data_IF_105906679429
#
_entry.id   IF_105906679429
#
_cell.length_a   1.000
_cell.length_b   1.000
_cell.length_c   1.000
_cell.angle_alpha   90.00
_cell.angle_beta   90.00
_cell.angle_gamma   90.00
#
_symmetry.space_group_name_H-M   'P 1'
#
loop_
_entity.id
_entity.type
_entity.pdbx_description
1 polymer ?
#
# COMPACT_ATOMS: atom_id res chain seq x y z
N UNK A 1 29.09 -34.81 -81.55
CA UNK A 1 28.79 -36.03 -81.52
C UNK A 1 29.12 -36.41 -80.11
N UNK A 2 28.74 -37.68 -79.81
CA UNK A 2 28.64 -38.04 -78.24
C UNK A 2 29.54 -37.84 -77.31
N UNK A 3 28.20 -37.87 -76.19
CA UNK A 3 28.90 -38.08 -74.75
C UNK A 3 29.50 -38.51 -74.29
N UNK A 4 30.59 -38.05 -73.31
CA UNK A 4 31.42 -39.21 -72.19
C UNK A 4 31.41 -38.44 -70.73
N UNK A 5 30.51 -39.38 -69.89
CA UNK A 5 30.36 -38.50 -68.92
C UNK A 5 31.02 -38.51 -67.90
N UNK A 6 31.48 -37.57 -66.78
CA UNK A 6 32.38 -38.22 -65.51
C UNK A 6 32.26 -38.80 -64.91
N UNK A 7 33.54 -39.46 -64.31
CA UNK A 7 33.20 -40.99 -63.40
C UNK A 7 32.64 -40.30 -61.63
N UNK A 8 32.29 -41.01 -60.96
CA UNK A 8 31.47 -41.09 -59.95
C UNK A 8 32.40 -40.58 -58.64
N UNK A 9 31.82 -40.28 -57.74
CA UNK A 9 32.57 -39.22 -56.44
C UNK A 9 33.14 -40.79 -55.82
N UNK A 10 34.72 -40.83 -54.71
CA UNK A 10 34.82 -41.56 -53.60
C UNK A 10 34.13 -41.24 -52.43
N UNK A 11 33.78 -42.34 -51.80
CA UNK A 11 33.14 -42.01 -50.41
C UNK A 11 34.13 -41.53 -49.30
N UNK A 12 33.43 -41.36 -48.54
CA UNK A 12 33.82 -40.04 -47.12
C UNK A 12 34.65 -41.00 -45.89
N UNK A 13 35.38 -41.01 -45.39
CA UNK A 13 36.37 -41.62 -44.48
C UNK A 13 35.31 -41.30 -43.02
N UNK A 14 35.71 -42.35 -41.99
CA UNK A 14 34.48 -42.85 -40.90
C UNK A 14 35.12 -41.76 -39.98
N UNK A 15 34.07 -41.15 -39.33
CA UNK A 15 34.44 -40.70 -37.84
C UNK A 15 34.46 -41.34 -36.87
N UNK A 16 34.71 -41.43 -35.54
CA UNK A 16 35.47 -41.33 -34.33
C UNK A 16 34.22 -41.91 -33.44
N UNK A 17 34.44 -42.87 -32.74
CA UNK A 17 33.39 -43.51 -31.92
C UNK A 17 33.11 -43.23 -30.43
N UNK A 18 31.39 -43.47 -30.57
CA UNK A 18 30.46 -42.92 -28.93
C UNK A 18 30.63 -44.07 -28.21
N UNK A 19 30.71 -43.40 -26.98
CA UNK A 19 30.87 -44.45 -25.37
C UNK A 19 29.32 -44.44 -25.07
N UNK A 20 28.52 -45.53 -25.19
CA UNK A 20 27.41 -45.46 -24.68
C UNK A 20 27.17 -46.44 -23.13
N UNK A 21 26.52 -45.84 -22.25
CA UNK A 21 25.29 -46.76 -21.54
C UNK A 21 26.03 -46.77 -20.54
N UNK A 22 25.17 -47.70 -18.73
CA UNK A 22 23.83 -47.85 -19.12
C UNK A 22 22.29 -47.89 -18.33
N UNK A 23 21.37 -48.33 -18.23
CA UNK A 23 20.20 -47.83 -17.74
C UNK A 23 19.86 -49.49 -16.87
N UNK A 24 18.85 -49.07 -15.97
CA UNK A 24 17.89 -49.75 -15.21
C UNK A 24 18.48 -50.55 -13.86
N UNK A 25 17.53 -50.30 -12.57
CA UNK A 25 16.17 -50.44 -12.43
C UNK A 25 15.69 -50.44 -10.86
N UNK A 26 14.91 -49.61 -10.58
CA UNK A 26 13.65 -49.57 -9.20
C UNK A 26 14.27 -50.54 -7.57
N UNK A 27 13.82 -49.59 -6.70
CA UNK A 27 13.38 -50.12 -5.41
C UNK A 27 13.17 -49.21 -4.82
N UNK A 28 11.77 -49.50 -3.88
CA UNK A 28 11.01 -48.61 -3.21
C UNK A 28 11.04 -48.50 -2.23
N UNK A 29 11.45 -47.02 -1.26
CA UNK A 29 11.22 -46.91 0.08
C UNK A 29 10.59 -45.74 0.34
N UNK A 30 9.28 -45.61 0.78
CA UNK A 30 8.93 -44.33 1.57
C UNK A 30 9.30 -43.81 2.70
N UNK A 31 10.23 -42.48 3.15
CA UNK A 31 9.67 -42.20 4.47
C UNK A 31 9.63 -40.45 3.79
N UNK A 32 8.53 -39.86 4.63
CA UNK A 32 8.56 -38.68 5.70
C UNK A 32 9.47 -37.82 5.45
N UNK A 33 8.99 -36.59 5.42
CA UNK A 33 9.70 -35.30 5.73
C UNK A 33 10.54 -34.49 5.21
N UNK A 34 10.58 -33.42 4.55
CA UNK A 34 10.58 -31.62 5.22
C UNK A 34 10.66 -31.43 3.86
N UNK A 35 9.05 -30.84 4.30
CA UNK A 35 8.73 -29.43 3.44
C UNK A 35 9.49 -28.18 3.85
N UNK A 36 11.22 -27.90 2.63
CA UNK A 36 11.10 -26.87 2.65
C UNK A 36 10.43 -25.76 2.45
N UNK A 37 10.50 -24.45 3.44
CA UNK A 37 9.61 -23.21 2.95
C UNK A 37 10.04 -22.44 1.94
N UNK A 38 8.76 -22.49 0.62
CA UNK A 38 9.68 -21.83 -0.15
C UNK A 38 9.06 -20.20 -0.26
N UNK A 39 10.70 -19.61 0.16
CA UNK A 39 11.04 -18.24 0.62
C UNK A 39 11.07 -17.53 -1.00
N UNK A 40 9.72 -16.95 -1.07
CA UNK A 40 9.48 -16.28 -2.76
C UNK A 40 10.44 -14.87 -1.99
N UNK A 41 11.09 -14.79 -2.26
CA UNK A 41 11.84 -12.89 -2.92
C UNK A 41 10.83 -12.29 -3.54
N UNK A 42 10.04 -11.74 -3.69
CA UNK A 42 9.14 -10.78 -4.45
C UNK A 42 10.29 -9.56 -4.95
N UNK A 43 10.26 -9.39 -5.81
CA UNK A 43 11.44 -8.58 -6.71
C UNK A 43 10.58 -7.06 -6.44
N UNK A 44 11.17 -6.27 -5.80
CA UNK A 44 12.10 -4.92 -6.20
C UNK A 44 10.96 -3.39 -6.25
N UNK A 45 9.85 -4.03 -6.91
CA UNK A 45 8.65 -2.55 -7.66
C UNK A 45 8.05 -1.91 -6.91
N UNK A 46 7.66 -2.25 -5.11
CA UNK A 46 6.72 -2.12 -4.79
C UNK A 46 6.17 -0.62 -3.97
N UNK A 47 6.78 -0.01 -3.33
CA UNK A 47 6.81 1.13 -2.99
C UNK A 47 6.94 2.91 -3.21
N UNK A 48 6.25 3.34 -4.23
CA UNK A 48 6.41 4.64 -4.64
C UNK A 48 4.74 5.38 -3.54
N UNK A 49 5.73 6.08 -2.19
CA UNK A 49 4.31 6.41 -1.77
C UNK A 49 3.13 6.25 -1.48
N UNK A 50 2.73 6.13 0.05
CA UNK A 50 1.17 5.91 0.12
C UNK A 50 0.88 7.17 0.63
N UNK A 51 -0.36 7.55 -0.15
CA UNK A 51 -1.60 8.18 -0.11
C UNK A 51 -1.59 9.04 1.44
N UNK A 52 -1.81 10.12 1.85
CA UNK A 52 -1.72 10.56 3.18
C UNK A 52 -3.08 11.18 3.53
N UNK A 53 -3.85 10.24 3.70
CA UNK A 53 -5.69 10.40 4.44
C UNK A 53 -4.89 10.70 5.75
N UNK A 54 -5.92 12.03 6.30
CA UNK A 54 -6.34 12.34 7.56
C UNK A 54 -7.59 12.43 7.31
N UNK A 55 -8.64 12.04 8.35
CA UNK A 55 -9.44 11.94 8.49
C UNK A 55 -10.37 12.40 10.07
N UNK A 56 -10.59 13.62 10.24
CA UNK A 56 -10.95 14.03 11.15
C UNK A 56 -12.71 13.66 11.68
N UNK A 57 -13.00 12.74 12.62
CA UNK A 57 -13.84 12.36 13.00
C UNK A 57 -14.80 13.70 13.68
N UNK A 58 -15.21 14.82 12.77
CA UNK A 58 -16.01 15.76 13.71
C UNK A 58 -17.84 15.34 14.02
N UNK A 59 -17.98 15.49 15.06
CA UNK A 59 -19.12 15.30 16.13
C UNK A 59 -20.33 16.48 15.58
N UNK A 60 -21.38 15.69 15.41
CA UNK A 60 -22.86 17.14 14.90
C UNK A 60 -22.68 18.02 15.96
N UNK A 61 -23.65 18.89 14.57
CA UNK A 61 -24.31 20.20 14.41
C UNK A 61 -25.12 20.38 15.75
N UNK A 62 -25.08 21.35 16.46
CA UNK A 62 -26.14 21.73 17.48
C UNK A 62 -27.61 22.66 16.85
N UNK A 63 -28.61 21.98 16.52
CA UNK A 63 -29.98 22.72 15.85
C UNK A 63 -30.59 24.44 16.64
N UNK A 64 -30.80 25.04 15.75
CA UNK A 64 -31.73 26.33 15.81
C UNK A 64 -33.34 26.44 15.07
N UNK A 65 -34.28 25.50 15.84
CA UNK A 65 -35.55 25.75 16.06
C UNK A 65 -36.31 26.09 14.94
N UNK A 66 -37.86 26.32 14.30
CA UNK A 66 -38.37 24.76 14.88
C UNK A 66 -39.78 25.64 13.48
N UNK A 67 -40.91 25.00 13.59
CA UNK A 67 -42.17 23.62 14.03
C UNK A 67 -42.97 22.84 13.09
N UNK A 68 -43.72 21.70 13.95
CA UNK A 68 -44.68 21.52 13.33
C UNK A 68 -45.08 20.07 12.22
N UNK A 69 -45.69 19.20 13.38
CA UNK A 69 -46.33 18.17 12.97
C UNK A 69 -46.50 17.18 12.35
N UNK A 70 -46.87 15.90 12.42
CA UNK A 70 -47.58 14.82 13.04
C UNK A 70 -47.09 13.01 12.90
N UNK A 71 -46.65 12.45 13.97
CA UNK A 71 -47.14 11.29 14.45
C UNK A 71 -47.78 10.20 13.41
N UNK A 72 -46.91 8.84 13.44
CA UNK A 72 -47.27 7.68 14.26
C UNK A 72 -46.81 6.35 14.14
N UNK A 73 -46.05 5.66 15.10
CA UNK A 73 -45.99 4.71 15.45
C UNK A 73 -44.68 3.79 15.73
N UNK A 74 -44.04 3.21 16.46
CA UNK A 74 -43.62 2.45 17.79
C UNK A 74 -43.70 1.07 17.37
N UNK A 75 -42.82 -0.30 17.99
CA UNK A 75 -41.85 0.15 18.81
C UNK A 75 -40.72 -0.69 18.58
N UNK A 76 -39.35 -0.80 19.22
CA UNK A 76 -38.41 -1.45 19.95
C UNK A 76 -37.12 -1.20 20.37
N UNK A 77 -36.33 -1.66 21.44
CA UNK A 77 -36.15 -0.36 22.91
C UNK A 77 -34.95 0.12 22.56
N UNK A 78 -34.36 1.75 22.16
CA UNK A 78 -33.65 2.15 22.99
C UNK A 78 -33.24 2.08 24.63
N UNK A 79 -32.10 1.10 24.50
CA UNK A 79 -31.79 1.34 25.79
C UNK A 79 -30.74 2.46 26.21
N UNK A 80 -31.40 3.73 27.25
CA UNK A 80 -30.64 4.34 27.43
C UNK A 80 -29.06 4.47 28.36
N UNK A 81 -28.27 4.50 27.43
CA UNK A 81 -26.95 4.80 28.13
C UNK A 81 -26.89 6.17 29.26
N UNK A 82 -26.77 5.78 30.02
CA UNK A 82 -26.89 6.63 31.49
C UNK A 82 -25.05 6.96 30.85
N UNK A 83 -24.81 8.25 31.00
CA UNK A 83 -23.60 9.04 31.74
C UNK A 83 -23.34 8.09 32.68
N UNK A 84 -22.11 7.60 32.63
CA UNK A 84 -21.62 7.70 34.23
C UNK A 84 -19.96 8.18 34.04
N UNK A 85 -20.06 9.23 34.27
CA UNK A 85 -18.76 9.94 34.59
C UNK A 85 -17.98 9.18 35.55
N UNK A 86 -17.26 8.18 34.83
CA UNK A 86 -15.84 7.98 35.43
C UNK A 86 -14.75 9.16 35.71
N UNK A 87 -14.39 8.92 37.11
CA UNK A 87 -12.54 9.78 37.40
C UNK A 87 -11.49 8.90 36.42
N UNK A 88 -11.47 9.83 35.75
CA UNK A 88 -10.23 9.53 35.24
C UNK A 88 -9.16 9.56 35.80
N UNK A 89 -8.16 8.09 36.56
CA UNK A 89 -6.99 8.02 36.88
C UNK A 89 -6.36 8.12 36.11
N UNK A 90 -5.51 9.67 35.75
CA UNK A 90 -4.51 9.47 34.90
C UNK A 90 -3.56 8.20 34.31
N UNK A 91 -3.61 7.71 33.58
CA UNK A 91 -3.09 6.37 33.46
C UNK A 91 -1.75 7.27 31.99
N UNK A 92 -0.41 7.21 31.98
CA UNK A 92 0.44 8.04 31.31
C UNK A 92 0.46 7.54 29.60
N UNK A 93 -0.47 7.79 29.36
CA UNK A 93 -0.63 7.98 27.72
C UNK A 93 1.02 8.54 27.39
N UNK A 94 2.16 7.57 27.14
CA UNK A 94 3.30 7.89 26.34
C UNK A 94 2.70 8.43 24.42
N UNK A 95 2.52 9.47 25.02
CA UNK A 95 2.40 10.11 23.48
C UNK A 95 3.54 11.03 23.76
N UNK A 96 5.00 10.21 22.81
CA UNK A 96 6.08 11.01 22.24
C UNK A 96 5.63 12.24 22.17
N UNK A 97 6.17 13.23 22.90
CA UNK A 97 5.92 14.95 22.68
C UNK A 97 6.53 14.79 21.33
N UNK A 98 5.76 15.62 20.69
CA UNK A 98 6.07 16.00 19.03
C UNK A 98 8.03 16.35 19.00
N UNK A 99 8.40 15.14 18.40
CA UNK A 99 9.90 15.64 18.48
C UNK A 99 10.55 16.95 17.82
N UNK A 100 9.60 17.36 16.93
CA UNK A 100 9.60 18.65 16.08
C UNK A 100 8.37 19.52 16.11
N UNK A 101 8.73 20.62 16.93
CA UNK A 101 7.37 21.97 17.08
C UNK A 101 7.06 22.18 15.69
N UNK A 102 7.82 22.08 14.69
CA UNK A 102 7.37 22.57 13.30
C UNK A 102 8.03 22.19 12.30
N UNK A 103 7.72 22.58 10.87
CA UNK A 103 8.95 22.02 9.56
C UNK A 103 9.71 22.63 9.78
N UNK A 104 10.21 23.62 10.29
CA UNK A 104 11.48 24.18 9.94
C UNK A 104 12.42 23.72 10.98
N UNK A 105 12.08 23.41 12.37
CA UNK A 105 12.69 22.19 12.99
C UNK A 105 13.07 21.02 12.98
N UNK A 106 12.77 20.19 11.97
CA UNK A 106 12.37 18.91 11.57
C UNK A 106 13.53 19.30 9.89
N UNK A 107 13.60 20.37 9.28
CA UNK A 107 14.40 20.82 8.50
C UNK A 107 16.34 20.79 8.59
N UNK A 108 15.72 21.78 10.27
CA UNK A 108 17.13 22.19 10.67
C UNK A 108 17.97 20.60 11.29
N UNK A 109 16.95 19.65 11.84
CA UNK A 109 17.49 18.57 11.80
C UNK A 109 17.86 17.33 11.16
N UNK A 110 17.06 17.83 9.80
CA UNK A 110 17.71 16.78 8.71
C UNK A 110 18.75 17.23 7.82
N UNK A 111 19.32 18.74 7.80
CA UNK A 111 20.19 19.26 6.91
C UNK A 111 21.75 18.54 7.18
N UNK A 112 22.21 18.82 8.56
CA UNK A 112 23.03 17.82 8.91
C UNK A 112 23.10 16.92 8.66
N UNK A 113 22.42 16.14 8.28
CA UNK A 113 22.34 14.22 8.52
C UNK A 113 22.14 13.78 7.38
N UNK A 114 21.47 14.43 5.99
CA UNK A 114 21.17 14.24 4.71
C UNK A 114 22.10 14.67 3.91
N UNK A 115 22.45 13.85 2.96
CA UNK A 115 23.09 14.35 1.79
C UNK A 115 22.04 15.58 0.84
N UNK A 116 22.80 16.95 0.65
CA UNK A 116 22.75 17.96 0.43
C UNK A 116 21.63 18.15 -0.58
N UNK A 117 22.33 17.44 -1.93
CA UNK A 117 21.78 17.31 -2.74
C UNK A 117 20.33 16.49 -3.11
N UNK A 118 20.38 15.41 -2.09
CA UNK A 118 19.08 14.76 -2.45
C UNK A 118 18.17 15.67 -1.69
N UNK A 119 18.47 15.95 -0.28
CA UNK A 119 17.48 16.82 0.46
C UNK A 119 17.00 18.05 -0.10
N UNK A 120 17.67 18.84 -1.12
CA UNK A 120 17.24 20.04 -1.61
C UNK A 120 16.55 19.15 -3.10
N UNK A 121 16.19 18.11 -3.24
CA UNK A 121 15.36 17.41 -4.30
C UNK A 121 14.16 17.56 -3.98
N UNK A 122 14.10 17.80 -2.48
CA UNK A 122 12.32 17.39 -1.83
C UNK A 122 11.40 18.31 -2.06
N UNK A 123 10.18 17.93 -3.11
CA UNK A 123 9.46 19.14 -3.05
C UNK A 123 9.81 19.66 -4.55
N UNK A 124 10.93 19.57 -4.99
CA UNK A 124 11.37 20.10 -6.55
C UNK A 124 11.25 18.94 -7.38
N UNK A 125 11.64 17.93 -7.06
CA UNK A 125 11.69 16.60 -8.26
C UNK A 125 10.48 16.24 -8.22
N UNK A 126 9.95 15.68 -9.33
CA UNK A 126 8.34 15.24 -9.63
C UNK A 126 8.57 13.36 -9.05
N UNK A 127 7.57 13.57 -7.97
CA UNK A 127 7.27 12.45 -7.63
C UNK A 127 7.64 12.27 -6.09
N UNK A 128 8.40 13.42 -5.35
CA UNK A 128 8.81 13.24 -4.13
C UNK A 128 8.14 14.58 -3.52
N UNK A 129 8.09 14.03 -1.61
CA UNK A 129 7.24 14.47 -1.39
C UNK A 129 8.63 16.10 -0.73
N UNK A 130 7.52 16.81 0.38
CA UNK A 130 8.60 18.06 1.19
C UNK A 130 8.88 17.51 2.59
N UNK A 131 9.38 18.97 3.28
CA UNK A 131 9.57 18.87 4.31
C UNK A 131 8.22 19.20 5.37
N UNK A 132 7.18 19.50 4.76
CA UNK A 132 5.92 19.52 5.36
C UNK A 132 5.16 18.06 5.31
N UNK A 133 5.29 17.89 4.59
CA UNK A 133 4.56 15.96 4.01
C UNK A 133 5.42 15.29 5.61
N UNK A 134 6.71 14.81 5.69
CA UNK A 134 7.43 14.42 6.96
C UNK A 134 7.18 14.46 8.31
N UNK A 135 6.86 15.87 8.21
CA UNK A 135 6.69 16.69 9.62
C UNK A 135 5.32 16.25 9.87
N UNK A 136 4.35 16.08 9.08
CA UNK A 136 3.09 15.74 9.21
C UNK A 136 3.03 14.13 9.42
N UNK A 137 3.36 13.53 8.76
CA UNK A 137 3.63 11.81 9.46
C UNK A 137 4.16 11.54 10.44
N UNK A 138 5.24 12.54 10.97
CA UNK A 138 5.78 12.43 12.09
C UNK A 138 4.78 12.50 13.60
N UNK A 139 4.11 13.80 13.50
CA UNK A 139 3.24 14.55 14.17
C UNK A 139 2.03 13.52 14.28
N UNK A 140 1.70 12.60 13.69
CA UNK A 140 0.42 11.82 13.54
C UNK A 140 0.96 10.14 14.27
N UNK A 141 2.28 10.40 14.09
CA UNK A 141 3.05 8.48 14.32
C UNK A 141 2.80 8.00 13.15
N UNK A 142 2.64 8.29 12.09
CA UNK A 142 2.16 7.64 10.75
C UNK A 142 3.86 7.08 10.16
N UNK A 143 4.28 7.39 10.69
CA UNK A 143 5.96 7.66 10.37
C UNK A 143 7.06 7.62 11.76
N UNK A 144 7.84 7.39 11.93
CA UNK A 144 9.05 7.46 12.98
C UNK A 144 10.16 7.46 12.47
N UNK A 145 11.53 8.12 13.20
CA UNK A 145 12.62 8.61 13.09
C UNK A 145 13.72 7.58 14.15
N UNK A 146 14.60 6.65 13.45
CA UNK A 146 15.56 6.50 14.04
C UNK A 146 16.77 7.05 14.20
N UNK A 147 16.74 8.06 15.15
CA UNK A 147 17.83 9.05 15.15
C UNK A 147 18.99 8.83 15.67
N UNK A 148 19.42 7.32 16.00
CA UNK A 148 20.80 6.73 16.10
C UNK A 148 21.77 6.79 15.08
N UNK A 149 20.99 6.21 13.86
CA UNK A 149 21.68 6.33 12.63
C UNK A 149 21.85 7.44 11.56
N UNK A 150 23.05 7.28 10.77
CA UNK A 150 23.37 8.32 9.95
C UNK A 150 23.57 7.93 8.88
N UNK A 151 22.61 8.52 7.83
CA UNK A 151 21.16 9.03 7.82
C UNK A 151 20.42 8.22 8.67
N UNK A 152 19.28 9.08 9.25
CA UNK A 152 18.20 8.60 10.13
C UNK A 152 17.53 7.77 9.25
N UNK A 153 16.69 6.16 9.58
CA UNK A 153 16.23 5.87 9.61
C UNK A 153 14.61 5.56 9.33
N UNK A 154 13.73 5.59 8.41
CA UNK A 154 12.23 6.50 8.27
C UNK A 154 11.68 4.92 8.52
N UNK A 155 10.74 4.44 9.54
CA UNK A 155 10.54 3.61 9.74
C UNK A 155 8.60 3.84 9.44
N UNK A 156 7.90 2.87 8.70
CA UNK A 156 6.72 3.01 8.33
C UNK A 156 6.11 1.76 8.12
N UNK A 157 4.51 1.64 8.86
CA UNK A 157 4.08 0.29 9.04
C UNK A 157 2.75 0.58 7.64
N UNK A 158 2.46 -0.73 7.18
CA UNK A 158 1.78 -0.23 5.81
C UNK A 158 0.88 -1.68 5.65
N UNK A 159 -0.50 -1.32 5.82
CA UNK A 159 -1.14 -2.28 5.11
C UNK A 159 -1.37 -2.27 3.42
N UNK A 160 -1.17 -3.77 2.95
CA UNK A 160 -1.37 -4.37 1.13
C UNK A 160 -2.45 -4.52 1.34
N UNK A 161 -3.75 -4.07 1.01
CA UNK A 161 -4.69 -5.36 -0.02
C UNK A 161 -4.66 -5.79 -1.09
N UNK A 162 -4.72 -6.66 -0.74
CA UNK A 162 -4.42 -7.55 -2.63
C UNK A 162 -6.17 -7.81 -2.62
N UNK A 163 -6.68 -7.03 -3.56
CA UNK A 163 -8.07 -7.15 -3.54
C UNK A 163 -8.31 -7.92 -5.03
N UNK A 164 -9.08 -8.98 -4.78
CA UNK A 164 -8.97 -10.35 -5.33
C UNK A 164 -10.24 -10.01 -6.63
N UNK A 165 -10.47 -10.83 -7.60
CA UNK A 165 -11.91 -10.14 -8.17
C UNK A 165 -12.91 -11.01 -8.36
N UNK A 166 -13.01 -11.35 -7.42
CA UNK A 166 -13.88 -12.46 -6.53
C UNK A 166 -13.85 -13.72 -7.74
N UNK A 167 -15.47 -14.09 -8.28
CA UNK A 167 -15.92 -15.25 -9.18
C UNK A 167 -14.81 -14.52 -10.75
N UNK A 168 -14.30 -13.65 -10.57
CA UNK A 168 -13.71 -13.15 -11.90
C UNK A 168 -12.45 -13.98 -11.90
N UNK A 169 -11.97 -14.91 -12.38
CA UNK A 169 -11.30 -15.39 -12.67
C UNK A 169 -9.87 -14.78 -12.27
N UNK A 170 -9.31 -15.46 -10.77
CA UNK A 170 -8.02 -14.99 -10.91
C UNK A 170 -6.95 -13.56 -10.89
N UNK A 171 -7.89 -12.72 -10.76
CA UNK A 171 -7.32 -11.18 -10.85
C UNK A 171 -6.99 -10.32 -10.35
N UNK A 172 -6.05 -9.44 -10.21
CA UNK A 172 -5.85 -8.76 -8.82
C UNK A 172 -5.97 -7.15 -9.37
N UNK A 173 -6.90 -6.57 -8.25
CA UNK A 173 -6.29 -5.15 -8.84
C UNK A 173 -5.29 -4.52 -8.21
N UNK A 174 -4.91 -3.53 -9.33
CA UNK A 174 -3.68 -2.69 -9.09
C UNK A 174 -3.76 -1.57 -9.07
N UNK A 175 -2.99 -0.13 -8.54
CA UNK A 175 -3.33 1.11 -8.64
C UNK A 175 -2.33 1.27 -9.69
N UNK A 176 -2.41 1.52 -11.19
CA UNK A 176 -1.68 1.70 -11.89
C UNK A 176 -0.68 3.23 -11.92
N UNK A 177 -1.50 4.23 -11.65
CA UNK A 177 -0.72 5.19 -11.32
C UNK A 177 -1.43 6.21 -10.65
N UNK A 178 -1.24 7.70 -10.26
CA UNK A 178 -1.43 8.50 -9.32
C UNK A 178 -1.49 10.00 -10.09
N UNK A 179 -2.21 10.75 -10.09
CA UNK A 179 -2.04 12.33 -10.39
C UNK A 179 -2.16 12.73 -8.92
N UNK A 180 -1.01 13.72 -9.00
CA UNK A 180 -0.63 14.57 -7.58
C UNK A 180 -1.20 15.92 -7.78
N UNK A 181 -1.40 16.79 -6.36
CA UNK A 181 -1.93 18.31 -6.52
C UNK A 181 -0.90 18.73 -7.34
N UNK A 182 0.07 18.65 -7.44
CA UNK A 182 0.90 19.57 -8.24
C UNK A 182 0.91 19.18 -9.90
N UNK A 183 0.28 18.58 -10.43
CA UNK A 183 -0.34 17.36 -11.67
C UNK A 183 0.56 16.79 -12.24
N UNK A 184 1.54 15.98 -11.50
CA UNK A 184 2.34 15.25 -11.88
C UNK A 184 1.59 13.69 -11.82
N UNK A 185 1.90 12.98 -12.70
CA UNK A 185 1.47 11.60 -12.89
C UNK A 185 3.36 11.00 -11.98
N UNK A 186 2.19 9.50 -11.08
CA UNK A 186 2.96 8.96 -10.94
C UNK A 186 3.01 7.46 -10.68
N UNK A 187 3.85 6.82 -11.70
CA UNK A 187 3.55 5.11 -11.89
C UNK A 187 3.34 4.47 -10.44
N UNK A 188 3.13 3.83 -10.17
CA UNK A 188 2.36 2.57 -9.06
C UNK A 188 2.60 1.44 -9.36
N UNK A 189 1.74 0.57 -9.82
CA UNK A 189 1.36 -0.84 -9.94
C UNK A 189 1.69 -1.68 -9.19
N UNK A 190 1.10 -1.45 -8.22
CA UNK A 190 0.65 -2.15 -7.01
C UNK A 190 -0.66 -2.05 -6.37
N UNK A 191 -0.92 -3.05 -5.29
CA UNK A 191 -1.95 -3.62 -4.44
C UNK A 191 -2.31 -2.29 -3.97
N UNK A 192 -3.30 -1.65 -3.56
CA UNK A 192 -4.06 -1.03 -2.74
C UNK A 192 -3.51 -1.21 -1.21
N UNK A 193 -2.66 0.08 -1.27
CA UNK A 193 -1.34 0.34 -0.30
C UNK A 193 -1.28 1.56 0.98
N UNK A 194 -1.95 1.38 1.75
CA UNK A 194 -1.97 2.56 3.01
C UNK A 194 -0.70 2.53 4.16
N UNK A 195 -0.90 3.40 4.62
CA UNK A 195 -0.28 3.86 5.97
C UNK A 195 -1.21 3.48 7.64
N UNK A 196 -0.75 2.04 8.15
CA UNK A 196 -0.86 2.15 9.34
C UNK A 196 -0.96 3.14 10.54
N UNK A 197 -2.23 3.71 10.96
CA UNK A 197 -2.59 4.58 11.89
C UNK A 197 -1.93 4.22 13.97
N UNK A 198 -1.33 4.74 14.14
CA UNK A 198 -0.82 4.35 15.79
C UNK A 198 -1.94 3.33 16.34
N UNK A 199 -1.58 2.43 16.77
CA UNK A 199 -2.46 1.18 17.24
C UNK A 199 -3.25 0.63 16.48
N UNK A 200 -3.83 1.07 15.11
CA UNK A 200 -4.54 0.67 14.34
C UNK A 200 -4.57 -0.88 13.98
N UNK A 201 -5.51 -1.93 14.08
CA UNK A 201 -4.83 -3.16 13.50
C UNK A 201 -5.01 -3.21 11.76
N UNK A 202 -4.42 -4.57 11.34
CA UNK A 202 -4.45 -4.63 9.86
C UNK A 202 -5.62 -4.88 9.50
N UNK A 203 -6.69 -5.40 9.77
CA UNK A 203 -7.83 -5.30 9.40
C UNK A 203 -8.27 -4.19 9.72
N UNK A 204 -8.68 -3.28 10.88
CA UNK A 204 -9.05 -1.61 10.78
C UNK A 204 -8.18 -1.10 9.55
N UNK A 205 -6.99 -1.05 9.19
CA UNK A 205 -6.57 -0.42 8.19
C UNK A 205 -6.58 -0.72 7.03
N UNK A 206 -6.53 -2.14 6.78
CA UNK A 206 -7.38 -2.25 5.31
C UNK A 206 -8.87 -2.03 5.17
N UNK A 207 -9.75 -2.00 6.08
CA UNK A 207 -11.42 -1.58 5.47
C UNK A 207 -11.51 -0.23 5.38
N UNK A 208 -10.57 0.37 6.57
CA UNK A 208 -10.30 2.11 5.78
C UNK A 208 -9.56 2.17 4.54
N UNK A 209 -8.33 1.46 4.58
CA UNK A 209 -8.01 1.84 2.80
C UNK A 209 -8.96 1.63 1.70
N UNK A 210 -9.52 0.08 1.67
CA UNK A 210 -11.11 0.01 0.66
C UNK A 210 -11.78 0.96 0.81
N UNK A 211 -12.46 1.96 1.88
CA UNK A 211 -13.61 2.91 2.13
C UNK A 211 -12.59 4.46 2.05
N UNK A 212 -11.65 4.92 1.91
CA UNK A 212 -11.04 6.00 1.87
C UNK A 212 -10.46 5.83 0.35
N UNK A 213 -9.99 4.93 -0.27
CA UNK A 213 -9.37 5.02 -1.77
C UNK A 213 -10.10 4.49 -3.21
N UNK A 214 -11.18 3.27 -2.19
CA UNK A 214 -12.47 2.84 -3.55
C UNK A 214 -13.83 3.41 -3.02
N UNK A 215 -14.03 3.98 -2.13
CA UNK A 215 -15.23 4.19 -1.56
C UNK A 215 -15.87 4.83 -2.51
N UNK A 216 -15.97 5.99 -3.36
CA UNK A 216 -16.32 6.61 -4.07
C UNK A 216 -16.77 6.20 -5.39
N UNK A 217 -16.79 4.70 -5.60
CA UNK A 217 -16.80 3.91 -6.62
C UNK A 217 -17.72 2.82 -6.09
N UNK A 218 -17.82 2.44 -4.58
CA UNK A 218 -19.06 1.34 -4.54
C UNK A 218 -20.46 2.31 -4.57
N UNK A 219 -21.46 1.54 -4.76
CA UNK A 219 -22.82 2.29 -4.42
C UNK A 219 -23.23 2.54 -3.28
N UNK A 220 -23.89 2.98 -3.05
CA UNK A 220 -24.52 4.11 -2.44
C UNK A 220 -25.67 3.33 -1.93
N UNK A 221 -25.80 3.09 -0.05
CA UNK A 221 -26.65 2.21 0.50
C UNK A 221 -26.37 0.60 0.50
N UNK A 222 -25.17 0.29 0.51
CA UNK A 222 -24.36 -0.76 0.47
C UNK A 222 -24.17 -0.72 2.57
N UNK A 223 -24.89 -1.24 3.11
CA UNK A 223 -24.79 -0.99 4.57
C UNK A 223 -24.21 -2.22 5.24
N UNK A 224 -23.71 -3.12 4.62
CA UNK A 224 -23.05 -4.37 4.54
C UNK A 224 -21.43 -4.64 4.47
N UNK A 225 -20.71 -5.70 5.11
CA UNK A 225 -19.68 -6.17 5.13
C UNK A 225 -19.31 -6.49 3.39
N UNK A 226 -18.91 -5.11 2.73
CA UNK A 226 -18.52 -4.97 1.19
C UNK A 226 -16.87 -5.44 1.11
N UNK A 227 -16.56 -5.82 1.96
CA UNK A 227 -14.96 -6.16 2.40
C UNK A 227 -14.96 -7.35 2.95
N UNK A 228 -14.48 -8.35 2.57
CA UNK A 228 -14.35 -9.75 2.97
C UNK A 228 -13.36 -9.94 2.86
N UNK A 229 -12.26 -10.14 4.31
CA UNK A 229 -10.61 -9.97 4.29
C UNK A 229 -10.76 -11.74 4.39
N UNK A 230 -9.94 -12.65 3.17
CA UNK A 230 -9.68 -13.99 3.24
C UNK A 230 -9.16 -14.37 4.80
N UNK A 231 -9.65 -15.60 4.92
CA UNK A 231 -8.68 -16.01 6.43
C UNK A 231 -7.79 -16.10 6.09
N UNK A 232 -7.28 -16.72 6.81
CA UNK A 232 -5.69 -17.05 6.74
C UNK A 232 -4.59 -16.18 5.69
N UNK A 233 -4.88 -15.21 4.54
CA UNK A 233 -4.30 -14.79 3.85
C UNK A 233 -3.09 -13.94 4.39
N UNK A 234 -3.04 -13.61 5.92
CA UNK A 234 -2.11 -12.24 5.99
C UNK A 234 -0.98 -12.66 6.43
N UNK A 235 0.22 -12.34 5.80
CA UNK A 235 1.41 -12.11 5.85
C UNK A 235 2.09 -10.54 6.42
N UNK A 236 3.31 -10.71 6.83
CA UNK A 236 4.59 -10.13 7.15
C UNK A 236 5.53 -9.65 6.70
N UNK A 237 6.16 -8.68 5.83
CA UNK A 237 7.40 -8.80 5.36
C UNK A 237 7.92 -7.37 5.53
N UNK A 238 9.49 -7.50 5.75
CA UNK A 238 9.68 -6.59 6.70
C UNK A 238 11.24 -5.59 5.29
N UNK A 239 11.25 -4.35 5.19
CA UNK A 239 11.98 -4.51 3.98
C UNK A 239 13.14 -2.85 4.39
N UNK A 240 14.48 -2.40 3.45
CA UNK A 240 14.56 -1.40 4.17
C UNK A 240 15.29 -1.47 2.94
N UNK A 241 15.06 0.07 2.50
CA UNK A 241 15.35 0.39 1.28
C UNK A 241 15.78 2.22 0.52
N UNK A 242 15.72 2.58 -0.24
CA UNK A 242 15.45 4.08 -0.83
C UNK A 242 14.27 4.65 -0.82
N UNK A 243 14.28 5.75 -0.04
CA UNK A 243 12.49 6.24 -0.04
C UNK A 243 12.96 7.53 -1.14
N UNK A 244 11.78 6.50 -2.29
CA UNK A 244 11.09 7.37 -3.33
C UNK A 244 10.59 8.98 -3.29
N UNK A 245 9.96 8.86 -2.06
CA UNK A 245 9.32 10.28 -2.04
C UNK A 245 10.10 11.06 -1.10
N UNK A 246 11.40 10.76 -0.03
CA UNK A 246 12.04 11.59 0.31
C UNK A 246 13.93 10.73 0.10
N UNK A 247 14.26 11.20 -1.13
CA UNK A 247 15.79 10.88 -1.33
C UNK A 247 16.80 11.04 -0.63
N UNK A 248 17.48 10.12 -0.10
CA UNK A 248 18.49 10.26 0.78
C UNK A 248 18.23 9.85 1.94
N UNK A 249 16.93 9.52 2.34
CA UNK A 249 16.68 9.23 3.44
C UNK A 249 16.19 7.89 3.76
N UNK A 250 16.88 6.89 4.15
CA UNK A 250 16.43 5.76 4.16
C UNK A 250 15.07 5.07 4.51
N UNK A 251 14.63 4.08 3.90
CA UNK A 251 13.05 3.21 4.36
C UNK A 251 13.04 2.41 5.15
N UNK A 252 12.86 1.58 6.09
CA UNK A 252 12.39 0.34 6.66
C UNK A 252 11.00 0.60 6.58
N UNK A 253 10.27 -0.54 5.99
CA UNK A 253 8.69 -0.88 5.67
C UNK A 253 8.67 -1.72 6.62
N UNK A 254 7.23 -2.01 7.08
CA UNK A 254 7.06 -3.24 7.93
C UNK A 254 5.29 -3.44 7.04
N UNK A 255 5.39 -4.48 6.33
CA UNK A 255 4.53 -4.52 5.42
C UNK A 255 3.53 -5.61 5.82
N UNK A 256 2.39 -5.12 6.21
CA UNK A 256 1.14 -6.10 6.49
C UNK A 256 0.33 -6.67 5.03
N UNK A 257 0.45 -7.80 4.56
CA UNK A 257 -0.29 -7.68 3.36
C UNK A 257 -1.47 -8.87 3.69
N UNK A 258 -3.26 -8.34 3.08
CA UNK A 258 -4.10 -9.46 3.24
C UNK A 258 -4.37 -9.43 1.69
N UNK A 259 -5.47 -10.39 1.81
CA UNK A 259 -6.21 -10.79 0.88
C UNK A 259 -7.97 -10.19 1.02
N UNK A 260 -8.32 -9.61 -0.11
CA UNK A 260 -9.83 -9.05 0.44
C UNK A 260 -10.22 -9.22 -0.95
N UNK A 261 -11.40 -9.67 -0.68
CA UNK A 261 -12.54 -9.51 -1.60
C UNK A 261 -13.58 -8.46 -1.73
N UNK A 262 -14.04 -7.10 -2.40
CA UNK A 262 -14.77 -6.24 -2.06
C UNK A 262 -15.70 -6.14 -3.12
N UNK A 263 -16.89 -6.16 -2.67
CA UNK A 263 -18.39 -6.35 -3.72
C UNK A 263 -18.13 -5.02 -4.49
N UNK A 264 -19.24 -4.84 -5.23
CA UNK A 264 -19.11 -3.42 -6.21
C UNK A 264 -18.40 -2.97 -7.01
N UNK A 265 -17.26 -3.53 -6.74
CA UNK A 265 -16.08 -2.63 -7.56
C UNK A 265 -16.30 -2.44 -9.26
N UNK A 266 -15.83 -1.70 -9.99
CA UNK A 266 -16.09 -1.93 -11.33
C UNK A 266 -15.01 -3.22 -11.96
N UNK A 267 -16.04 -3.25 -12.94
CA UNK A 267 -15.32 -4.68 -13.95
C UNK A 267 -14.10 -4.45 -14.67
N UNK A 268 -14.11 -3.04 -15.25
CA UNK A 268 -12.91 -2.57 -15.73
C UNK A 268 -11.92 -1.48 -15.36
N UNK A 269 -10.89 -1.15 -16.14
CA UNK A 269 -10.59 0.21 -15.25
C UNK A 269 -11.66 1.50 -15.04
N UNK A 270 -10.87 1.91 -13.80
CA UNK A 270 -11.61 3.20 -13.34
C UNK A 270 -10.32 3.86 -12.68
N UNK A 271 -11.16 5.19 -11.83
CA UNK A 271 -10.77 5.73 -11.58
C UNK A 271 -11.03 6.47 -9.97
N UNK A 272 -10.45 6.56 -9.08
CA UNK A 272 -11.30 7.10 -7.69
C UNK A 272 -10.32 8.75 -7.51
N UNK A 273 -11.45 9.73 -6.79
CA UNK A 273 -10.75 10.91 -6.26
C UNK A 273 -10.49 11.04 -4.83
N UNK A 274 -9.47 11.38 -4.83
CA UNK A 274 -9.17 11.77 -3.02
C UNK A 274 -9.58 13.55 -2.49
N UNK A 275 -11.13 13.24 -1.88
CA UNK A 275 -11.70 14.47 -1.31
C UNK A 275 -10.63 15.23 -0.91
N UNK A 276 -10.91 16.92 -1.17
CA UNK A 276 -9.85 17.48 -0.45
C UNK A 276 -10.41 17.64 1.07
N UNK A 277 -9.78 17.22 2.07
CA UNK A 277 -10.42 17.04 3.26
C UNK A 277 -10.45 18.63 4.20
N UNK A 278 -9.71 19.77 3.51
CA UNK A 278 -9.42 20.54 4.21
C UNK A 278 -11.08 21.92 3.86
N UNK A 279 -11.68 21.33 4.16
CA UNK A 279 -13.57 22.22 4.42
C UNK A 279 -13.18 23.54 5.65
N UNK A 280 -12.55 24.42 5.38
CA UNK A 280 -12.22 25.49 6.25
C UNK A 280 -11.72 25.35 7.79
N UNK A 281 -10.43 24.84 7.77
CA UNK A 281 -9.95 24.78 9.25
C UNK A 281 -8.43 25.75 9.47
N UNK A 282 -8.14 25.87 9.83
CA UNK A 282 -6.72 26.35 10.99
C UNK A 282 -5.26 25.32 10.21
N UNK A 283 -5.60 24.23 10.36
CA UNK A 283 -4.95 23.40 9.60
C UNK A 283 -4.08 23.56 8.24
N UNK A 284 -5.18 24.34 7.57
CA UNK A 284 -4.74 24.70 6.06
C UNK A 284 -3.41 25.08 5.98
N UNK A 285 -3.05 25.55 7.03
CA UNK A 285 -1.83 26.22 6.72
C UNK A 285 -0.47 24.95 6.84
N UNK A 286 -0.44 24.21 7.47
CA UNK A 286 0.07 23.36 7.31
C UNK A 286 0.32 22.35 6.33
N UNK A 287 -1.12 22.28 5.81
CA UNK A 287 -0.73 21.05 4.77
C UNK A 287 -1.10 21.96 3.22
N UNK A 288 -1.19 23.38 3.04
CA UNK A 288 -0.73 23.96 2.00
C UNK A 288 0.47 23.84 1.58
N UNK A 289 1.80 23.72 2.31
CA UNK A 289 2.58 23.29 1.84
C UNK A 289 2.82 21.44 1.63
N UNK A 290 2.39 20.94 1.58
CA UNK A 290 2.06 19.59 1.30
C UNK A 290 1.72 19.15 -0.14
N UNK A 291 2.49 18.33 -0.77
CA UNK A 291 1.79 17.85 -2.01
C UNK A 291 1.21 16.01 -1.80
N UNK A 292 -0.04 16.44 -1.75
CA UNK A 292 -1.44 15.57 -1.75
C UNK A 292 -1.57 14.44 -2.97
N UNK A 293 -2.12 13.45 -2.90
CA UNK A 293 -2.37 12.64 -4.21
C UNK A 293 -4.24 13.26 -4.89
N UNK A 294 -4.78 13.12 -5.62
CA UNK A 294 -5.70 13.65 -6.41
C UNK A 294 -6.74 12.43 -6.97
N UNK A 295 -6.20 11.92 -7.84
CA UNK A 295 -6.82 10.77 -8.36
C UNK A 295 -6.25 9.41 -8.16
N UNK A 296 -6.57 8.26 -8.15
CA UNK A 296 -6.03 7.09 -8.28
C UNK A 296 -6.38 6.55 -9.30
N UNK A 297 -5.93 5.46 -10.16
CA UNK A 297 -6.12 5.02 -11.45
C UNK A 297 -5.88 3.40 -11.28
N UNK A 298 -7.13 2.68 -11.58
CA UNK A 298 -6.74 1.02 -11.30
C UNK A 298 -7.26 0.78 -12.55
N UNK A 299 -6.55 -0.63 -11.80
CA UNK A 299 -6.63 -1.85 -13.21
C UNK A 299 -7.24 -3.29 -12.88
N UNK A 300 -6.88 -3.89 -13.12
CA UNK A 300 -7.51 -5.77 -13.18
C UNK A 300 -6.04 -6.38 -13.93
N UNK A 301 -5.37 -6.78 -13.13
CA UNK A 301 -4.66 -7.99 -13.71
C UNK A 301 -4.52 -9.04 -13.29
N UNK A 302 -3.86 -9.81 -14.62
CA UNK A 302 -4.35 -12.06 -14.23
C UNK A 302 -3.04 -11.88 -12.86
N UNK A 303 -3.52 -12.41 -12.39
CA UNK A 303 -2.61 -12.92 -11.13
C UNK A 303 -1.59 -13.83 -11.59
N UNK A 304 -1.79 -14.86 -12.26
CA UNK A 304 -0.47 -15.57 -13.07
C UNK A 304 0.44 -15.24 -14.05
N UNK A 305 0.35 -14.04 -14.69
CA UNK A 305 0.87 -13.03 -15.18
C UNK A 305 2.31 -12.58 -13.98
N UNK A 306 2.06 -12.58 -12.84
CA UNK A 306 2.81 -11.64 -11.92
C UNK A 306 3.55 -12.98 -10.88
N UNK A 307 3.86 -14.19 -11.25
CA UNK A 307 4.77 -15.07 -10.95
C UNK A 307 6.47 -14.57 -11.05
N UNK A 308 6.63 -13.40 -11.41
CA UNK A 308 7.90 -12.36 -11.21
C UNK A 308 7.79 -11.02 -10.66
N UNK A 309 6.66 -11.10 -9.86
CA UNK A 309 6.43 -9.69 -8.85
C UNK A 309 6.91 -9.60 -7.66
#
# INVERSE_FOLDING_TARGET
>A
MFSLSPPPPLPPSPSPPKHHLPLQQTQTYNTHLHKKPITSSIPDFIFTAFSIFFLFSSSSPKPTSAPVNVIHKFPFPLNPRKFFRIPIMSSPSSRAPNRFPNPQSLSDWLKPRLPSDSFASWGVKPGTKNVHNLWLELSEGETTLLADSTPPIRTVDVVIVRVIGGEQNNKLLLESHQELSNGHVRNRCRPLSEKMKPGESVEAAAFRAVKEELGSVLPEGLDGDIVKIVPNSYSKKVEERASASYPGLPARYVLHTVDAVVEGLPHGEFCTEELEEYDDSDEKRAAHGAVSCKKHYWKWVDSYSDAKI
#
